data_IF_568596008493
#
_entry.id   IF_568596008493
#
_cell.length_a   1.000
_cell.length_b   1.000
_cell.length_c   1.000
_cell.angle_alpha   90.00
_cell.angle_beta   90.00
_cell.angle_gamma   90.00
#
_symmetry.space_group_name_H-M   'P 1'
#
loop_
_entity.id
_entity.type
_entity.pdbx_description
1 polymer ?
#
# COMPACT_ATOMS: atom_id res chain seq x y z
N UNK A 1 35.78 35.33 29.31
CA UNK A 1 34.76 35.72 30.27
C UNK A 1 33.55 36.34 28.95
N UNK A 2 32.17 35.21 29.32
CA UNK A 2 31.70 35.53 29.04
C UNK A 2 30.53 36.72 28.95
N UNK A 3 29.58 36.74 28.28
CA UNK A 3 28.17 35.80 28.07
C UNK A 3 27.00 36.24 26.84
N UNK A 4 26.60 35.47 26.15
CA UNK A 4 25.08 35.11 26.05
C UNK A 4 24.52 36.03 25.78
N UNK A 5 23.66 35.13 24.70
CA UNK A 5 21.88 35.95 24.67
C UNK A 5 21.72 37.08 23.27
N UNK A 6 21.03 36.99 22.60
CA UNK A 6 19.44 36.14 22.23
C UNK A 6 18.46 36.21 20.78
N UNK A 7 18.79 35.80 19.96
CA UNK A 7 17.22 35.62 18.61
C UNK A 7 17.20 37.50 18.18
N UNK A 8 16.64 37.23 16.76
CA UNK A 8 15.72 37.26 16.17
C UNK A 8 15.68 36.44 15.04
N UNK A 9 14.53 36.33 14.24
CA UNK A 9 14.22 35.85 13.12
C UNK A 9 13.79 36.81 12.27
N UNK A 10 14.16 36.56 10.96
CA UNK A 10 13.51 37.41 10.35
C UNK A 10 13.44 36.86 8.81
N UNK A 11 12.05 36.43 8.38
CA UNK A 11 12.09 36.48 7.13
C UNK A 11 12.07 37.51 6.19
N UNK A 12 12.47 37.51 5.21
CA UNK A 12 12.04 37.84 4.11
C UNK A 12 12.31 37.48 2.83
N UNK A 13 11.06 36.91 2.29
CA UNK A 13 10.93 36.60 0.96
C UNK A 13 11.10 37.83 0.28
N UNK A 14 11.99 37.28 -1.05
CA UNK A 14 12.26 38.30 -2.32
C UNK A 14 12.24 37.31 -3.43
N UNK A 15 10.51 37.66 -3.89
CA UNK A 15 10.34 36.66 -4.70
C UNK A 15 11.14 37.84 -6.21
N UNK A 16 11.39 36.67 -7.71
CA UNK A 16 11.48 37.08 -9.10
C UNK A 16 12.77 37.56 -9.41
N UNK A 17 13.17 36.51 -9.71
CA UNK A 17 14.33 36.55 -11.69
C UNK A 17 14.21 34.99 -12.08
N UNK A 18 14.81 34.71 -13.04
CA UNK A 18 14.10 35.72 -14.29
C UNK A 18 13.95 33.96 -15.56
N UNK A 19 12.86 34.34 -16.20
CA UNK A 19 12.97 33.51 -16.78
C UNK A 19 14.27 33.19 -17.96
N UNK A 20 14.54 31.75 -18.31
CA UNK A 20 15.53 31.97 -19.15
C UNK A 20 15.80 30.11 -19.69
N UNK A 21 15.50 30.15 -21.22
CA UNK A 21 15.03 28.76 -21.49
C UNK A 21 16.58 28.15 -21.37
N UNK A 22 16.82 26.73 -20.71
CA UNK A 22 17.47 25.87 -21.45
C UNK A 22 16.81 24.76 -20.77
N UNK A 23 16.50 24.07 -21.77
CA UNK A 23 15.67 22.30 -21.00
C UNK A 23 16.85 21.74 -20.59
N UNK A 24 16.85 21.38 -18.87
CA UNK A 24 17.45 20.48 -18.45
C UNK A 24 16.39 19.75 -17.52
N UNK A 25 14.91 19.71 -17.25
CA UNK A 25 14.85 18.67 -16.10
C UNK A 25 15.56 17.59 -16.03
N UNK A 26 15.90 17.94 -14.91
CA UNK A 26 16.80 17.08 -14.22
C UNK A 26 15.79 15.51 -14.09
N UNK A 27 16.40 14.80 -15.10
CA UNK A 27 15.59 13.31 -14.19
C UNK A 27 15.80 12.89 -13.03
N UNK A 28 14.86 13.01 -11.90
CA UNK A 28 15.55 12.35 -10.61
C UNK A 28 16.42 11.00 -10.89
N UNK A 29 17.07 10.96 -10.24
CA UNK A 29 18.15 10.07 -10.17
C UNK A 29 16.89 8.41 -9.59
N UNK A 30 16.69 7.26 -10.77
CA UNK A 30 16.20 6.22 -10.15
C UNK A 30 17.35 5.74 -9.28
N UNK A 31 16.57 5.96 -7.81
CA UNK A 31 17.35 5.28 -6.76
C UNK A 31 17.66 3.52 -7.31
N UNK A 32 18.89 3.14 -7.43
CA UNK A 32 19.15 2.13 -7.72
C UNK A 32 19.12 1.56 -6.47
N UNK A 33 17.84 0.78 -6.14
CA UNK A 33 17.98 0.07 -4.53
C UNK A 33 19.04 -0.75 -4.31
N UNK A 34 19.72 -0.54 -3.57
CA UNK A 34 20.71 -1.27 -3.16
C UNK A 34 20.49 -3.07 -2.88
N UNK A 35 21.36 -4.04 -3.94
CA UNK A 35 21.03 -5.25 -3.72
C UNK A 35 20.87 -5.61 -2.06
N UNK A 36 21.17 -5.09 -1.43
CA UNK A 36 20.67 -5.30 -0.05
C UNK A 36 20.02 -4.87 0.66
N UNK A 37 19.87 -3.70 0.03
CA UNK A 37 17.79 -3.29 0.79
C UNK A 37 17.07 -3.98 -0.23
N UNK A 38 17.39 -5.04 -1.52
CA UNK A 38 16.84 -5.68 -1.57
C UNK A 38 15.97 -6.52 -0.61
N UNK A 39 17.61 -7.57 -0.79
CA UNK A 39 17.61 -8.57 0.18
C UNK A 39 16.74 -8.22 1.83
N UNK A 40 16.41 -7.13 2.28
CA UNK A 40 15.90 -6.72 3.41
C UNK A 40 14.14 -6.87 3.23
N UNK A 41 13.99 -6.48 2.40
CA UNK A 41 12.17 -5.75 2.42
C UNK A 41 11.63 -7.29 2.43
N UNK A 42 10.52 -7.01 3.55
CA UNK A 42 9.61 -7.83 4.35
C UNK A 42 10.51 -8.72 5.10
N UNK A 43 11.66 -8.60 5.73
CA UNK A 43 12.79 -9.02 6.54
C UNK A 43 11.50 -9.16 8.36
N UNK A 44 11.13 -7.87 8.05
CA UNK A 44 10.20 -7.26 8.95
C UNK A 44 8.95 -7.92 9.60
N UNK A 45 8.15 -8.38 8.71
CA UNK A 45 6.92 -8.74 8.71
C UNK A 45 6.84 -10.18 8.54
N UNK A 46 8.25 -10.89 8.56
CA UNK A 46 9.00 -12.28 8.96
C UNK A 46 8.79 -12.52 10.28
N UNK A 47 9.68 -11.88 10.36
CA UNK A 47 10.36 -11.77 12.28
C UNK A 47 9.33 -11.67 13.15
N UNK A 48 8.42 -10.64 12.72
CA UNK A 48 6.96 -10.16 13.54
C UNK A 48 6.44 -11.31 13.39
N UNK A 49 6.31 -12.65 12.36
CA UNK A 49 5.16 -13.58 12.00
C UNK A 49 3.98 -12.72 11.62
N UNK A 50 3.89 -11.79 10.92
CA UNK A 50 3.00 -11.42 9.79
C UNK A 50 2.82 -12.13 8.71
N UNK A 51 3.52 -12.87 8.06
CA UNK A 51 3.60 -13.19 6.27
C UNK A 51 5.10 -13.33 6.32
N UNK A 52 5.96 -14.52 5.72
CA UNK A 52 6.64 -14.54 4.87
C UNK A 52 7.46 -13.71 4.38
N UNK A 53 8.57 -13.66 4.12
CA UNK A 53 9.04 -12.49 3.04
C UNK A 53 8.91 -12.70 2.12
N UNK A 54 8.90 -13.97 1.85
CA UNK A 54 8.38 -14.15 0.09
C UNK A 54 6.57 -13.62 -0.32
N UNK A 55 6.18 -14.18 0.51
CA UNK A 55 4.82 -13.31 0.60
C UNK A 55 4.51 -12.13 0.91
N UNK A 56 5.42 -11.33 1.37
CA UNK A 56 5.31 -9.92 1.42
C UNK A 56 5.86 -9.27 0.62
N UNK A 57 7.14 -10.00 -0.23
CA UNK A 57 7.24 -9.09 -1.53
C UNK A 57 6.22 -9.38 -3.12
N UNK A 58 5.61 -10.68 -2.96
CA UNK A 58 4.77 -10.94 -3.60
C UNK A 58 3.17 -9.55 -3.78
N UNK A 59 2.90 -9.80 -2.86
CA UNK A 59 1.85 -8.34 -2.17
C UNK A 59 2.35 -7.30 -2.68
N UNK A 60 3.18 -7.04 -2.01
CA UNK A 60 3.67 -5.61 -2.66
C UNK A 60 4.25 -5.64 -3.97
N UNK A 61 4.69 -6.07 -4.98
CA UNK A 61 4.93 -6.26 -6.57
C UNK A 61 3.28 -6.46 -7.14
N UNK A 62 2.02 -7.15 -6.27
CA UNK A 62 0.83 -6.81 -7.04
C UNK A 62 0.40 -5.50 -6.85
N UNK A 63 0.26 -5.45 -4.95
CA UNK A 63 -0.08 -3.98 -4.90
C UNK A 63 0.55 -2.70 -5.98
N UNK A 64 1.53 -2.77 -6.28
CA UNK A 64 2.32 -1.53 -7.14
C UNK A 64 1.33 -2.00 -8.93
N UNK A 65 1.40 -3.56 -9.29
CA UNK A 65 0.69 -3.21 -10.49
C UNK A 65 -0.94 -2.61 -10.52
N UNK A 66 -1.64 -3.58 -9.63
CA UNK A 66 -2.80 -3.00 -9.35
C UNK A 66 -2.84 -1.42 -9.35
N UNK A 67 -1.94 -0.72 -8.40
CA UNK A 67 -2.34 0.79 -8.26
C UNK A 67 -2.01 1.41 -10.06
N UNK A 68 -1.06 1.18 -10.67
CA UNK A 68 -0.69 1.23 -11.93
C UNK A 68 -1.79 1.07 -12.92
N UNK A 69 -2.30 -0.06 -12.64
CA UNK A 69 -3.53 -1.32 -13.84
C UNK A 69 -5.03 -0.21 -13.07
N UNK A 70 -5.23 0.00 -12.14
CA UNK A 70 -6.42 -0.27 -11.42
C UNK A 70 -7.54 -1.79 -11.42
N UNK A 71 -6.68 -2.50 -11.83
CA UNK A 71 -6.92 -4.20 -12.32
C UNK A 71 -6.24 -5.35 -11.44
N UNK A 72 -6.86 -6.27 -11.14
CA UNK A 72 -6.11 -7.52 -11.28
C UNK A 72 -6.45 -8.87 -11.88
N UNK A 73 -4.94 -9.09 -11.83
CA UNK A 73 -5.05 -10.41 -12.94
C UNK A 73 -5.64 -11.98 -11.92
N UNK A 74 -6.23 -12.74 -12.77
CA UNK A 74 -6.87 -13.83 -12.31
C UNK A 74 -6.02 -14.87 -11.32
N UNK A 75 -4.51 -14.91 -11.33
CA UNK A 75 -3.98 -15.35 -10.92
C UNK A 75 -3.42 -14.67 -9.71
N UNK A 76 -3.42 -13.16 -9.65
CA UNK A 76 -2.59 -12.43 -8.49
C UNK A 76 -3.83 -12.76 -7.71
N UNK A 77 -5.59 -12.48 -7.94
CA UNK A 77 -6.40 -12.36 -7.32
C UNK A 77 -6.53 -13.62 -6.78
N UNK A 78 -6.77 -14.77 -7.25
CA UNK A 78 -6.44 -16.36 -6.66
C UNK A 78 -5.35 -16.67 -5.96
N UNK A 79 -4.24 -15.93 -6.06
CA UNK A 79 -3.17 -16.25 -4.99
C UNK A 79 -3.34 -15.14 -4.01
N UNK A 80 -4.08 -13.89 -3.65
CA UNK A 80 -4.49 -12.94 -3.01
C UNK A 80 -5.44 -13.45 -1.61
N UNK A 81 -6.24 -14.41 -2.32
CA UNK A 81 -7.61 -14.89 -1.66
C UNK A 81 -7.12 -15.92 -0.77
N UNK A 82 -6.08 -16.86 -1.42
CA UNK A 82 -5.28 -17.79 -1.03
C UNK A 82 -4.78 -17.49 0.34
N UNK A 83 -3.26 -16.57 0.20
CA UNK A 83 -2.89 -15.88 1.15
C UNK A 83 -3.89 -14.99 2.39
N UNK A 84 -5.08 -14.71 1.79
CA UNK A 84 -6.20 -14.09 2.85
C UNK A 84 -6.29 -15.79 3.88
N UNK A 85 -7.01 -16.53 3.04
CA UNK A 85 -7.43 -17.92 4.06
C UNK A 85 -6.61 -18.48 5.10
N UNK A 86 -5.27 -18.19 4.36
CA UNK A 86 -4.02 -19.50 5.29
C UNK A 86 -3.32 -17.96 6.14
N UNK A 87 -3.44 -17.14 6.47
CA UNK A 87 -2.46 -16.15 7.12
C UNK A 87 -3.26 -16.42 8.39
N UNK A 88 -2.81 -16.03 9.56
CA UNK A 88 -3.20 -16.29 10.93
C UNK A 88 -3.05 -14.98 11.34
N UNK A 89 -2.04 -13.89 10.68
CA UNK A 89 -2.38 -12.56 10.72
C UNK A 89 -3.32 -11.70 10.24
N UNK A 90 -4.04 -10.98 11.58
CA UNK A 90 -4.85 -9.93 10.87
C UNK A 90 -4.08 -8.64 10.41
N UNK A 91 -3.29 -8.21 10.63
CA UNK A 91 -2.01 -7.50 9.70
C UNK A 91 -2.17 -7.87 8.80
N UNK A 92 -1.73 -9.19 8.25
CA UNK A 92 -1.75 -9.90 6.97
C UNK A 92 -2.72 -9.57 6.32
N UNK A 93 -4.15 -9.83 6.66
CA UNK A 93 -5.46 -9.69 6.25
C UNK A 93 -5.82 -8.43 5.70
N UNK A 94 -5.73 -7.35 6.69
CA UNK A 94 -5.41 -5.87 6.21
C UNK A 94 -5.28 -5.33 4.79
N UNK A 95 -3.66 -6.07 4.92
CA UNK A 95 -3.39 -5.47 3.99
C UNK A 95 -3.83 -6.33 2.80
N UNK A 96 -4.11 -7.76 2.53
CA UNK A 96 -4.25 -8.13 1.65
C UNK A 96 -6.11 -7.03 1.19
N UNK A 97 -6.78 -7.16 1.97
CA UNK A 97 -7.90 -6.49 1.56
C UNK A 97 -7.88 -4.80 1.38
N UNK A 98 -6.34 -4.23 1.77
CA UNK A 98 -6.39 -2.83 1.58
C UNK A 98 -5.76 -2.95 -0.21
N UNK A 99 -5.14 -4.05 -0.86
CA UNK A 99 -4.77 -4.00 -1.65
C UNK A 99 -5.88 -4.24 -3.04
N UNK A 100 -6.88 -5.32 -2.61
CA UNK A 100 -8.19 -5.65 -3.26
C UNK A 100 -9.08 -4.72 -3.67
N UNK A 101 -8.95 -4.01 -2.90
CA UNK A 101 -9.71 -2.60 -2.27
C UNK A 101 -9.44 -1.43 -3.31
N UNK A 102 -7.89 -1.90 -4.04
CA UNK A 102 -7.41 -0.61 -5.09
C UNK A 102 -8.15 -1.18 -6.37
N UNK A 103 -8.72 -2.30 -6.92
CA UNK A 103 -9.24 -2.54 -7.99
C UNK A 103 -10.33 -1.86 -8.42
N UNK A 104 -10.08 -0.97 -9.28
CA UNK A 104 -11.81 -0.16 -9.85
C UNK A 104 -11.89 0.17 -11.11
N UNK A 105 -13.02 -0.27 -12.03
CA UNK A 105 -14.16 -0.19 -11.74
C UNK A 105 -13.32 -2.04 -11.55
N UNK A 106 -14.14 -2.51 -10.33
CA UNK A 106 -14.34 -4.33 -9.87
C UNK A 106 -15.32 -4.67 -11.01
N UNK A 107 -14.78 -6.31 -11.83
CA UNK A 107 -15.79 -6.84 -12.39
C UNK A 107 -17.01 -7.68 -11.59
N UNK A 108 -18.17 -8.10 -11.61
CA UNK A 108 -19.16 -8.58 -11.12
C UNK A 108 -18.50 -10.07 -10.36
N UNK A 109 -18.07 -10.86 -11.26
CA UNK A 109 -17.25 -12.31 -10.68
C UNK A 109 -16.46 -12.16 -9.74
N UNK A 110 -15.52 -10.89 -10.03
CA UNK A 110 -14.38 -11.09 -8.89
C UNK A 110 -15.01 -10.23 -7.46
N UNK A 111 -15.93 -9.37 -7.91
CA UNK A 111 -16.69 -8.71 -6.69
C UNK A 111 -17.27 -9.85 -5.67
N UNK A 112 -18.43 -10.83 -6.12
CA UNK A 112 -18.82 -12.14 -5.82
C UNK A 112 -17.66 -12.77 -5.10
N UNK A 113 -16.63 -13.15 -5.83
CA UNK A 113 -15.34 -14.08 -5.39
C UNK A 113 -14.75 -13.34 -3.89
N UNK A 114 -14.81 -11.92 -3.87
CA UNK A 114 -14.00 -11.11 -2.94
C UNK A 114 -14.90 -11.39 -1.66
N UNK A 115 -16.08 -10.65 -1.82
CA UNK A 115 -17.30 -10.87 -1.11
C UNK A 115 -17.41 -11.87 -0.12
N UNK A 116 -17.40 -13.48 -0.87
CA UNK A 116 -17.47 -14.45 -0.50
C UNK A 116 -15.96 -14.78 0.49
N UNK A 117 -15.19 -14.07 0.44
CA UNK A 117 -13.66 -14.44 0.82
C UNK A 117 -13.34 -14.26 2.17
N UNK A 118 -14.31 -12.64 1.83
CA UNK A 118 -14.06 -11.55 3.42
C UNK A 118 -15.29 -11.68 4.35
N UNK A 119 -16.07 -12.80 4.45
CA UNK A 119 -17.56 -12.78 4.66
C UNK A 119 -17.01 -13.04 5.96
N UNK A 120 -16.50 -13.99 6.52
CA UNK A 120 -15.75 -14.47 7.91
C UNK A 120 -15.50 -13.69 8.46
N UNK A 121 -14.42 -12.48 8.21
CA UNK A 121 -13.70 -11.62 8.36
C UNK A 121 -14.47 -10.07 8.88
N UNK A 122 -16.05 -10.34 8.24
CA UNK A 122 -16.58 -9.11 9.13
C UNK A 122 -17.20 -9.56 10.18
N UNK A 123 -17.43 -10.50 10.69
CA UNK A 123 -17.66 -11.15 12.28
C UNK A 123 -17.06 -11.47 13.02
N UNK A 124 -15.38 -11.40 12.39
CA UNK A 124 -14.46 -11.80 13.08
C UNK A 124 -13.93 -11.06 14.77
N UNK A 125 -13.59 -11.80 15.85
CA UNK A 125 -13.11 -11.14 16.88
C UNK A 125 -12.09 -10.31 17.04
N UNK A 126 -11.25 -10.02 16.20
CA UNK A 126 -10.22 -9.43 15.90
C UNK A 126 -10.54 -7.78 15.55
N UNK A 127 -10.70 -6.61 15.87
CA UNK A 127 -10.55 -5.63 15.30
C UNK A 127 -10.65 -4.72 14.04
N UNK A 128 -9.46 -5.36 13.64
CA UNK A 128 -8.61 -5.08 12.58
C UNK A 128 -9.37 -5.51 11.12
N UNK A 129 -9.13 -6.97 11.41
CA UNK A 129 -9.96 -7.80 10.39
C UNK A 129 -11.33 -7.12 9.83
N UNK A 130 -12.04 -6.93 11.10
CA UNK A 130 -13.38 -6.63 10.94
C UNK A 130 -13.68 -5.08 10.05
N UNK A 131 -12.60 -4.07 10.48
CA UNK A 131 -13.04 -2.50 9.66
C UNK A 131 -12.39 -2.85 8.69
N UNK A 132 -10.91 -3.77 8.52
CA UNK A 132 -10.69 -4.01 6.85
C UNK A 132 -11.35 -4.44 5.67
N UNK A 133 -12.51 -5.80 6.54
CA UNK A 133 -13.35 -6.45 5.56
C UNK A 133 -14.57 -5.26 5.68
N UNK A 134 -15.01 -4.34 6.63
CA UNK A 134 -16.01 -3.61 6.10
C UNK A 134 -15.78 -2.23 5.21
N UNK A 135 -14.52 -1.92 5.30
CA UNK A 135 -14.31 -1.21 4.68
C UNK A 135 -13.93 -1.42 3.02
N UNK A 136 -13.69 -2.76 2.36
CA UNK A 136 -13.29 -3.32 1.48
C UNK A 136 -14.95 -3.59 1.27
N UNK A 137 -15.85 -4.51 2.18
CA UNK A 137 -17.42 -4.66 1.48
C UNK A 137 -18.12 -3.26 1.15
N UNK A 138 -17.71 -2.17 1.57
CA UNK A 138 -18.39 -0.85 1.39
C UNK A 138 -17.79 -0.49 0.19
N UNK A 139 -16.77 -0.29 0.18
CA UNK A 139 -16.01 -0.32 -1.82
C UNK A 139 -16.82 -0.80 -2.37
N UNK A 140 -16.76 -2.38 -2.23
CA UNK A 140 -17.72 -3.54 -3.38
C UNK A 140 -18.95 -2.77 -3.83
N UNK A 141 -19.74 -2.26 -2.53
CA UNK A 141 -21.14 -2.13 -2.87
C UNK A 141 -21.25 -0.89 -3.74
N UNK A 142 -20.25 0.05 -2.94
CA UNK A 142 -20.18 1.51 -3.45
C UNK A 142 -20.34 1.82 -5.81
N UNK A 143 -19.53 0.55 -6.29
CA UNK A 143 -19.43 0.62 -7.39
C UNK A 143 -20.77 -0.40 -8.47
N UNK A 144 -21.81 -0.35 -7.55
CA UNK A 144 -23.65 -0.83 -8.06
C UNK A 144 -24.23 0.75 -8.62
N UNK A 145 -23.48 1.77 -8.25
CA UNK A 145 -24.20 3.04 -8.76
C UNK A 145 -23.93 3.56 -9.87
#
# INVERSE_FOLDING_TARGET
MNKRLLTAMGASILCATALTGAGLAQQAPRQQDDPKQIAAIGMDYQREGVMSQRDYIRLRKITSSVRAAHAISSSDLNWSLALLKRSPSPLAHARVMAMLGLVHPMPATQRKEISSAIAPFLSSKDKLDRLAATRLQRRLQAVKS
#
